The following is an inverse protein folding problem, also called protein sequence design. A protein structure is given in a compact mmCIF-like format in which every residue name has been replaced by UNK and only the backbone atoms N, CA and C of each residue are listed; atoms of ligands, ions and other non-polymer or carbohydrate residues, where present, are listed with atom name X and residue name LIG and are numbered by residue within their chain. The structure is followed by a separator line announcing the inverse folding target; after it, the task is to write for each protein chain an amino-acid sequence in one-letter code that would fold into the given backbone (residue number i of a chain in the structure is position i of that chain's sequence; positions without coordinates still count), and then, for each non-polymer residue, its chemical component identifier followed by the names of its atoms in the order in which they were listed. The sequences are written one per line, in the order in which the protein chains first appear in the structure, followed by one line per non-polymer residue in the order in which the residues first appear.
data_IF_320336700642
#
_entry.id   IF_320336700642
#
_cell.length_a   1.000
_cell.length_b   1.000
_cell.length_c   1.000
_cell.angle_alpha   90.00
_cell.angle_beta   90.00
_cell.angle_gamma   90.00
#
_symmetry.space_group_name_H-M   'P 1'
#
loop_
_entity.id
_entity.type
_entity.pdbx_description
1 polymer ?
#
# COMPACT_ATOMS: atom_id res chain seq x y z
N UNK A 1 -10.96 36.68 -32.75
CA UNK A 1 -9.51 37.96 -33.15
C UNK A 1 -9.24 38.31 -31.87
N UNK A 2 -7.76 38.02 -31.10
CA UNK A 2 -6.60 37.77 -31.30
C UNK A 2 -6.19 36.88 -30.25
N UNK A 3 -5.17 35.92 -30.46
CA UNK A 3 -3.86 35.59 -30.10
C UNK A 3 -3.69 35.58 -28.87
N UNK A 4 -3.12 34.20 -28.13
CA UNK A 4 -2.20 33.41 -28.35
C UNK A 4 -0.78 34.31 -27.74
N UNK A 5 -0.04 33.59 -26.56
CA UNK A 5 1.17 33.91 -26.52
C UNK A 5 1.56 32.23 -26.11
N UNK A 6 2.38 31.51 -26.77
CA UNK A 6 3.11 30.31 -26.50
C UNK A 6 4.34 30.77 -26.43
N UNK A 7 5.40 30.10 -25.24
CA UNK A 7 6.64 30.26 -25.46
C UNK A 7 7.27 28.59 -24.91
N UNK A 8 7.96 28.63 -26.20
CA UNK A 8 8.86 26.87 -25.99
C UNK A 8 9.84 27.15 -25.39
N UNK A 9 10.39 25.80 -24.48
CA UNK A 9 11.74 25.53 -24.77
C UNK A 9 12.74 25.95 -24.15
N UNK A 10 13.31 25.29 -23.21
CA UNK A 10 14.53 24.64 -22.83
C UNK A 10 15.15 23.77 -22.87
N UNK A 11 15.53 23.02 -23.74
CA UNK A 11 16.84 22.03 -23.84
C UNK A 11 18.39 22.28 -23.16
N UNK A 12 18.54 21.19 -22.10
CA UNK A 12 20.13 21.71 -22.28
C UNK A 12 20.29 19.89 -21.91
N UNK A 13 21.66 19.44 -22.77
CA UNK A 13 22.28 18.28 -23.41
C UNK A 13 23.70 18.95 -22.91
N UNK A 14 24.12 17.92 -21.38
CA UNK A 14 25.54 17.75 -21.54
C UNK A 14 26.35 16.39 -21.38
N UNK A 15 27.34 16.14 -22.56
CA UNK A 15 27.66 15.07 -22.04
C UNK A 15 28.79 15.12 -21.03
N UNK A 16 29.14 13.40 -20.70
CA UNK A 16 30.62 13.43 -19.93
C UNK A 16 30.91 12.18 -20.52
N UNK A 17 32.17 11.83 -21.10
CA UNK A 17 32.94 10.65 -21.19
C UNK A 17 33.45 10.32 -20.53
N UNK A 18 33.66 8.79 -20.34
CA UNK A 18 34.43 8.07 -19.98
C UNK A 18 35.89 8.44 -19.26
N UNK A 19 36.74 8.27 -19.04
CA UNK A 19 37.75 7.40 -18.47
C UNK A 19 38.27 6.20 -17.65
N UNK A 20 38.64 5.46 -18.32
CA UNK A 20 39.29 3.78 -17.88
C UNK A 20 40.96 4.06 -17.63
N UNK A 21 40.85 3.47 -16.75
CA UNK A 21 42.70 2.62 -16.29
C UNK A 21 42.89 2.52 -14.77
N UNK A 22 43.44 1.11 -14.83
CA UNK A 22 44.12 0.71 -13.54
C UNK A 22 45.68 0.35 -13.81
N UNK A 23 46.15 0.24 -13.03
CA UNK A 23 46.83 -0.44 -11.36
C UNK A 23 48.00 0.45 -11.03
N UNK A 24 48.11 0.18 -9.38
CA UNK A 24 49.34 -1.08 -9.10
C UNK A 24 49.34 -0.82 -7.33
N UNK A 25 49.56 -1.66 -6.65
CA UNK A 25 50.01 -1.88 -5.37
C UNK A 25 51.04 -1.21 -4.82
N UNK A 26 50.76 -0.65 -3.39
CA UNK A 26 52.12 -0.75 -2.52
C UNK A 26 51.63 -1.65 -0.62
N UNK A 27 52.71 -1.85 -0.14
CA UNK A 27 51.95 -3.05 1.25
C UNK A 27 52.48 -1.94 2.23
N UNK A 28 51.98 -2.46 3.37
CA UNK A 28 52.37 -3.01 4.78
C UNK A 28 51.09 -2.85 5.49
N UNK A 29 51.62 -3.84 7.00
CA UNK A 29 52.29 -4.85 7.56
C UNK A 29 51.57 -4.95 8.80
N UNK A 30 51.22 -6.32 9.02
CA UNK A 30 51.43 -7.40 10.22
C UNK A 30 50.45 -6.41 11.52
N UNK A 31 50.32 -7.45 12.11
CA UNK A 31 50.05 -8.16 13.61
C UNK A 31 48.24 -8.36 13.90
N UNK A 32 47.92 -9.46 13.90
CA UNK A 32 48.73 -11.26 14.22
C UNK A 32 47.38 -12.00 14.51
N UNK A 33 47.70 -13.13 14.47
CA UNK A 33 47.16 -14.36 13.72
C UNK A 33 46.00 -15.12 14.96
N UNK A 34 44.90 -15.61 13.87
CA UNK A 34 44.72 -16.81 14.01
C UNK A 34 44.43 -17.60 12.50
N UNK A 35 45.02 -18.64 12.21
CA UNK A 35 45.53 -19.60 11.54
C UNK A 35 44.40 -20.65 11.94
N UNK A 36 43.00 -21.52 10.90
CA UNK A 36 42.25 -22.23 11.11
C UNK A 36 41.43 -23.10 11.74
N UNK A 37 40.36 -22.90 11.91
CA UNK A 37 39.52 -24.01 11.49
C UNK A 37 38.70 -23.88 10.04
N UNK A 38 38.52 -23.78 9.77
CA UNK A 38 37.29 -24.25 8.41
C UNK A 38 35.91 -25.18 8.62
N UNK A 39 34.88 -24.69 9.02
CA UNK A 39 33.85 -25.07 9.06
C UNK A 39 32.58 -24.92 8.29
N UNK A 40 32.69 -24.32 7.18
CA UNK A 40 31.58 -24.09 6.18
C UNK A 40 30.95 -25.28 6.55
N UNK A 41 30.03 -26.31 7.04
CA UNK A 41 28.84 -26.74 6.96
C UNK A 41 28.09 -26.27 6.16
N UNK A 42 28.30 -27.15 4.35
CA UNK A 42 28.00 -27.31 3.45
C UNK A 42 26.39 -27.96 3.79
N UNK A 43 25.41 -27.20 3.91
CA UNK A 43 23.59 -27.96 4.42
C UNK A 43 24.27 -28.92 2.82
N UNK A 44 23.76 -30.14 2.85
CA UNK A 44 23.08 -31.04 2.00
C UNK A 44 22.24 -29.88 0.76
N UNK A 45 22.23 -30.64 -0.21
CA UNK A 45 20.91 -30.10 -1.40
C UNK A 45 19.77 -30.55 -0.75
N UNK A 46 19.34 -31.46 -0.28
CA UNK A 46 18.77 -31.77 0.26
C UNK A 46 17.71 -30.64 1.56
N UNK A 47 18.95 -29.79 2.40
CA UNK A 47 18.85 -29.58 3.06
C UNK A 47 18.37 -27.92 3.08
N UNK A 48 18.57 -28.06 1.80
CA UNK A 48 18.67 -26.52 1.41
C UNK A 48 17.58 -26.13 0.45
N UNK A 49 16.99 -27.62 0.55
CA UNK A 49 15.95 -27.46 -0.64
C UNK A 49 14.50 -27.66 0.52
N UNK A 50 14.82 -28.49 1.90
CA UNK A 50 14.01 -28.13 2.98
C UNK A 50 13.95 -26.86 3.35
N UNK A 51 15.20 -25.86 3.60
CA UNK A 51 15.28 -24.44 4.36
C UNK A 51 14.53 -23.60 3.22
N UNK A 52 14.30 -23.67 1.71
CA UNK A 52 13.68 -23.21 0.63
C UNK A 52 12.43 -23.34 0.53
N UNK A 53 12.06 -24.52 1.22
CA UNK A 53 11.06 -25.27 1.27
C UNK A 53 9.73 -24.68 2.66
N UNK A 54 10.82 -24.78 3.52
CA UNK A 54 10.13 -23.81 4.63
C UNK A 54 10.47 -22.56 4.64
N UNK A 55 11.18 -21.76 4.07
CA UNK A 55 11.01 -20.43 3.36
C UNK A 55 10.20 -19.95 2.41
N UNK A 56 9.23 -21.22 1.98
CA UNK A 56 8.39 -20.67 0.73
C UNK A 56 7.09 -21.01 1.47
N UNK A 57 7.12 -21.77 2.17
CA UNK A 57 5.73 -21.89 3.84
C UNK A 57 5.53 -20.64 4.43
N UNK A 58 6.59 -19.89 4.98
CA UNK A 58 6.21 -18.59 5.81
C UNK A 58 6.80 -17.75 4.53
N UNK A 59 6.34 -16.93 3.83
CA UNK A 59 5.83 -15.85 3.72
C UNK A 59 6.32 -14.86 4.41
N UNK A 60 7.08 -14.10 4.97
CA UNK A 60 7.22 -13.78 5.91
C UNK A 60 7.49 -12.29 5.85
N UNK A 61 6.67 -11.12 5.99
CA UNK A 61 7.59 -9.65 6.22
C UNK A 61 8.96 -9.15 6.00
N UNK A 62 9.83 -8.97 5.55
CA UNK A 62 10.98 -8.23 5.15
C UNK A 62 11.53 -7.70 6.63
N UNK A 63 12.83 -7.86 7.08
CA UNK A 63 12.80 -7.54 8.27
C UNK A 63 13.05 -5.96 8.42
N UNK A 64 13.66 -5.02 7.45
CA UNK A 64 13.58 -3.98 7.24
C UNK A 64 12.19 -3.25 7.08
N UNK A 65 11.28 -3.91 6.48
CA UNK A 65 9.56 -3.60 6.35
C UNK A 65 9.19 -3.51 7.28
N UNK A 66 9.24 -4.85 8.44
CA UNK A 66 8.67 -4.99 8.98
C UNK A 66 8.97 -4.41 10.98
N UNK A 67 10.39 -3.64 10.55
CA UNK A 67 11.35 -2.00 11.35
C UNK A 67 10.23 -1.46 11.22
N UNK A 68 10.14 -0.78 10.20
CA UNK A 68 9.74 0.20 9.36
C UNK A 68 8.05 0.69 9.94
N UNK A 69 7.24 -0.81 9.67
CA UNK A 69 5.79 -0.74 9.98
C UNK A 69 5.87 -1.22 11.69
N UNK A 70 6.36 -1.15 12.19
CA UNK A 70 6.17 -1.70 13.98
C UNK A 70 6.81 0.09 14.46
N UNK A 71 7.90 0.71 13.64
CA UNK A 71 7.63 2.17 14.42
C UNK A 71 6.13 3.30 13.95
N UNK A 72 5.66 2.62 12.33
CA UNK A 72 4.48 3.29 12.34
C UNK A 72 3.25 2.96 13.04
N UNK A 73 3.45 1.96 14.12
CA UNK A 73 2.82 1.18 14.97
C UNK A 73 1.73 -0.48 14.23
N UNK A 74 2.20 -0.58 13.31
CA UNK A 74 1.64 -1.84 12.99
C UNK A 74 2.19 -2.81 14.09
N UNK A 75 1.14 -3.87 14.04
CA UNK A 75 1.43 -4.93 15.20
C UNK A 75 0.92 -6.35 14.14
N UNK A 76 1.62 -7.66 14.72
CA UNK A 76 1.32 -9.01 14.61
C UNK A 76 2.56 -9.10 13.71
N UNK A 77 2.39 -10.76 13.05
CA UNK A 77 3.32 -11.35 12.41
C UNK A 77 3.40 -12.01 11.45
N UNK A 78 4.20 -12.27 10.08
CA UNK A 78 3.80 -13.06 9.01
C UNK A 78 3.57 -12.15 7.77
N UNK A 79 2.45 -11.77 6.78
CA UNK A 79 1.65 -11.21 5.76
C UNK A 79 1.41 -10.30 6.08
N UNK A 80 0.33 -10.20 7.14
CA UNK A 80 -0.57 -9.17 7.21
C UNK A 80 0.13 -8.47 8.43
N UNK A 81 -0.43 -7.23 8.72
CA UNK A 81 -0.09 -6.34 9.72
C UNK A 81 -0.64 -5.65 10.22
N UNK A 82 -1.16 -5.04 11.20
CA UNK A 82 -2.64 -4.18 11.43
C UNK A 82 -2.04 -3.00 12.23
N UNK A 83 -2.61 -1.90 12.30
CA UNK A 83 -2.37 -0.44 12.68
C UNK A 83 -3.98 -0.25 13.10
N UNK A 84 -4.17 0.68 14.77
CA UNK A 84 -5.35 1.55 14.61
C UNK A 84 -5.23 2.74 15.26
N UNK A 85 -5.38 3.67 14.68
CA UNK A 85 -5.27 5.29 14.59
C UNK A 85 -6.19 5.82 14.01
N UNK A 86 -6.86 7.09 14.33
CA UNK A 86 -7.21 7.93 14.28
C UNK A 86 -8.85 7.71 12.71
N UNK A 87 -9.45 6.72 13.70
CA UNK A 87 -10.66 5.86 13.27
C UNK A 87 -10.76 5.32 12.47
N UNK A 88 -9.42 4.35 11.96
CA UNK A 88 -8.84 3.26 10.90
C UNK A 88 -8.22 2.27 10.83
N UNK A 89 -8.40 1.25 10.59
CA UNK A 89 -7.89 0.32 10.43
C UNK A 89 -6.88 0.39 9.35
N UNK A 90 -5.85 0.08 9.79
CA UNK A 90 -4.03 -0.06 8.87
C UNK A 90 -4.06 -1.00 8.22
N UNK A 91 -3.70 -1.78 7.30
CA UNK A 91 -3.32 -3.13 6.82
C UNK A 91 -2.27 -3.11 6.20
N UNK A 92 -1.25 -3.33 6.65
CA UNK A 92 -0.13 -3.37 5.38
C UNK A 92 -0.31 -4.89 5.58
N UNK A 93 -0.17 -5.57 3.99
CA UNK A 93 -0.25 -6.77 3.32
C UNK A 93 1.12 -7.28 2.36
N UNK A 94 2.33 -8.02 2.30
CA UNK A 94 2.84 -8.34 1.68
C UNK A 94 2.39 -9.85 0.93
N UNK A 95 2.59 -9.59 -0.03
CA UNK A 95 1.85 -10.61 -1.42
C UNK A 95 3.23 -10.70 -1.99
N UNK A 96 2.83 -12.50 -2.02
CA UNK A 96 4.33 -12.93 -2.85
C UNK A 96 3.48 -13.17 -4.79
N UNK A 97 4.55 -12.93 -5.45
CA UNK A 97 3.90 -13.07 -6.76
C UNK A 97 4.18 -14.45 -6.84
N UNK A 98 3.14 -14.81 -8.49
CA UNK A 98 2.88 -16.04 -8.97
C UNK A 98 4.90 -16.64 -8.85
N UNK A 99 5.78 -15.48 -9.48
CA UNK A 99 6.93 -16.29 -9.88
C UNK A 99 7.74 -16.72 -8.58
N UNK A 100 7.15 -16.02 -7.51
CA UNK A 100 8.63 -16.91 -6.16
C UNK A 100 9.67 -16.08 -5.55
N UNK A 101 9.58 -15.08 -6.87
CA UNK A 101 11.15 -14.13 -6.74
C UNK A 101 10.74 -13.23 -6.26
N UNK A 102 9.67 -11.89 -6.30
CA UNK A 102 9.22 -11.34 -5.86
C UNK A 102 8.33 -11.35 -5.31
N UNK A 103 7.75 -9.79 -4.80
CA UNK A 103 6.51 -9.53 -4.05
C UNK A 103 5.91 -8.21 -4.22
N UNK A 104 5.06 -7.85 -3.05
CA UNK A 104 4.31 -6.74 -2.72
C UNK A 104 4.37 -6.43 -1.60
N UNK A 105 3.88 -4.89 -1.67
CA UNK A 105 4.00 -4.42 -0.40
C UNK A 105 2.56 -3.43 -0.43
N UNK A 106 1.86 -3.86 -0.03
CA UNK A 106 0.02 -3.06 -0.40
C UNK A 106 -0.26 -2.21 1.26
N UNK A 107 -1.22 -1.93 1.40
CA UNK A 107 -1.57 -0.51 2.38
C UNK A 107 -3.03 -0.16 2.10
N UNK A 108 -3.53 -0.55 3.12
CA UNK A 108 -5.31 -0.76 3.17
C UNK A 108 -5.30 0.14 4.28
N UNK A 109 -6.71 1.36 3.72
CA UNK A 109 -7.42 2.01 5.41
C UNK A 109 -8.49 1.29 5.13
N UNK A 110 -9.48 1.16 6.23
CA UNK A 110 -10.56 0.75 6.47
C UNK A 110 -11.26 1.42 7.76
N UNK A 111 -11.99 2.78 7.54
CA UNK A 111 -13.06 3.21 8.73
C UNK A 111 -13.39 1.87 9.32
N UNK A 112 -12.68 2.14 11.17
CA UNK A 112 -12.86 1.35 11.88
C UNK A 112 -14.78 1.22 12.29
N UNK A 113 -14.87 2.57 11.99
CA UNK A 113 -16.85 2.63 12.55
C UNK A 113 -17.86 1.41 11.20
N UNK A 114 -17.16 1.15 10.36
CA UNK A 114 -17.91 -0.21 9.20
C UNK A 114 -17.39 -1.17 9.38
N UNK A 115 -16.68 -1.47 10.75
CA UNK A 115 -16.51 -3.03 10.84
C UNK A 115 -17.65 -3.04 11.98
N UNK A 116 -18.08 -4.65 11.38
CA UNK A 116 -19.14 -5.00 12.53
C UNK A 116 -18.84 -5.39 13.53
N UNK A 117 -17.53 -5.68 14.11
CA UNK A 117 -17.43 -6.04 15.69
C UNK A 117 -15.39 -5.57 15.73
N UNK A 118 -15.59 -5.92 16.92
CA UNK A 118 -14.05 -5.64 17.05
C UNK A 118 -13.33 -6.48 16.95
N UNK A 119 -13.63 -7.90 16.45
CA UNK A 119 -12.73 -8.77 16.11
C UNK A 119 -12.56 -8.73 14.84
N UNK A 120 -13.09 -7.79 13.78
CA UNK A 120 -12.92 -7.64 12.49
C UNK A 120 -11.63 -7.47 12.05
N UNK A 121 -10.97 -6.48 13.07
CA UNK A 121 -9.60 -5.80 13.18
C UNK A 121 -8.72 -6.73 12.52
N UNK A 122 -8.53 -7.95 13.26
CA UNK A 122 -7.30 -8.76 13.26
C UNK A 122 -7.35 -9.91 11.76
N UNK A 123 -8.34 -9.46 11.34
CA UNK A 123 -8.97 -10.41 10.04
C UNK A 123 -9.18 -9.68 9.07
N UNK A 124 -9.07 -8.75 9.41
CA UNK A 124 -9.34 -7.59 7.99
C UNK A 124 -8.27 -7.98 6.98
N UNK A 125 -8.69 -7.82 5.67
CA UNK A 125 -7.81 -7.93 4.72
C UNK A 125 -7.80 -6.76 4.19
N UNK A 126 -5.98 -6.47 3.05
CA UNK A 126 -6.15 -5.25 2.60
C UNK A 126 -6.95 -5.69 1.49
N UNK A 127 -7.30 -6.30 0.65
CA UNK A 127 -8.34 -5.95 -0.27
C UNK A 127 -9.60 -6.19 0.15
N UNK A 128 -9.99 -6.26 1.75
CA UNK A 128 -11.36 -5.84 1.96
C UNK A 128 -11.43 -4.19 2.57
N UNK A 129 -10.38 -3.65 2.28
CA UNK A 129 -10.00 -1.74 2.92
C UNK A 129 -10.78 -1.02 2.21
N UNK A 130 -11.08 -0.09 2.31
CA UNK A 130 -12.05 1.21 1.67
C UNK A 130 -11.41 2.01 0.82
N UNK A 131 -9.84 1.83 1.19
CA UNK A 131 -8.55 2.68 0.59
C UNK A 131 -7.64 1.79 0.70
N UNK A 132 -6.77 1.73 -0.64
CA UNK A 132 -5.87 1.03 -0.84
C UNK A 132 -4.43 1.61 -1.77
N UNK A 133 -3.50 1.20 -1.52
CA UNK A 133 -2.18 1.51 -2.33
C UNK A 133 -1.22 0.16 -2.25
N UNK A 134 -0.14 0.35 -3.53
CA UNK A 134 1.09 -0.20 -3.48
C UNK A 134 1.83 0.27 -2.93
N UNK A 135 3.57 -0.04 -2.29
CA UNK A 135 4.21 0.68 -1.41
C UNK A 135 5.22 0.05 -2.86
N UNK A 136 5.93 1.24 -3.84
CA UNK A 136 6.43 0.65 -5.19
C UNK A 136 5.92 -0.05 -6.14
N UNK A 137 6.44 -0.72 -7.00
CA UNK A 137 5.92 -1.26 -7.94
C UNK A 137 6.05 -2.81 -7.55
N UNK A 138 7.38 -3.50 -7.40
CA UNK A 138 7.28 -4.91 -7.05
C UNK A 138 8.87 -5.13 -6.65
N UNK A 139 9.04 -5.84 -5.84
CA UNK A 139 10.34 -6.04 -4.62
C UNK A 139 10.71 -7.37 -5.09
N UNK A 140 12.41 -7.11 -5.02
CA UNK A 140 12.75 -8.55 -5.23
C UNK A 140 13.27 -9.21 -3.66
N UNK A 141 12.92 -10.38 -3.36
CA UNK A 141 12.89 -11.04 -2.25
C UNK A 141 14.60 -10.88 -1.58
N UNK A 142 15.38 -11.19 -2.41
CA UNK A 142 16.56 -10.64 -2.07
C UNK A 142 17.56 -9.76 -3.00
N UNK A 143 18.52 -8.87 -2.73
CA UNK A 143 18.72 -8.52 -1.21
C UNK A 143 18.05 -7.79 -0.58
N UNK A 144 17.73 -7.92 1.04
CA UNK A 144 16.05 -7.23 1.83
C UNK A 144 16.95 -5.91 1.19
N UNK A 145 16.39 -4.46 0.67
CA UNK A 145 17.05 -3.51 0.84
C UNK A 145 16.66 -2.49 1.83
N UNK A 146 17.24 -2.15 2.21
CA UNK A 146 16.85 -0.59 2.98
C UNK A 146 16.33 0.22 2.52
N UNK A 147 16.25 0.22 1.37
CA UNK A 147 15.52 1.00 0.13
C UNK A 147 13.63 0.86 0.71
N UNK A 148 13.91 -0.34 0.92
CA UNK A 148 11.82 -1.11 0.91
C UNK A 148 11.65 -0.02 2.10
N UNK A 149 12.22 -0.39 3.32
CA UNK A 149 11.92 0.44 4.96
C UNK A 149 11.63 1.97 4.33
N UNK A 150 12.40 2.64 3.59
CA UNK A 150 12.31 4.00 3.37
C UNK A 150 11.44 4.06 2.67
N UNK A 151 10.76 3.32 1.51
CA UNK A 151 9.90 3.83 0.50
C UNK A 151 8.48 3.51 1.34
N UNK A 152 8.77 2.42 1.76
CA UNK A 152 7.62 2.51 3.01
C UNK A 152 7.06 3.16 3.64
N UNK A 153 7.87 4.07 4.89
CA UNK A 153 7.52 4.73 5.51
C UNK A 153 7.08 6.50 4.64
N UNK A 154 7.64 6.14 3.44
CA UNK A 154 7.26 7.57 2.53
C UNK A 154 6.07 7.60 2.21
N UNK A 155 5.47 6.16 1.45
CA UNK A 155 4.42 6.15 0.86
C UNK A 155 3.22 5.89 2.22
N UNK A 156 3.38 5.38 3.03
CA UNK A 156 2.74 5.23 4.31
C UNK A 156 2.01 6.21 4.79
N UNK A 157 2.97 7.54 4.86
CA UNK A 157 2.91 8.86 5.66
C UNK A 157 2.29 9.46 4.57
N UNK A 158 2.27 9.58 3.25
CA UNK A 158 1.30 10.18 2.28
C UNK A 158 0.17 9.80 2.63
N UNK A 159 0.26 8.36 2.00
CA UNK A 159 -1.80 7.33 2.06
C UNK A 159 -2.04 7.85 3.43
N UNK A 160 -1.83 7.73 4.59
CA UNK A 160 -2.56 8.44 5.57
C UNK A 160 -2.57 9.92 5.95
N UNK A 161 -1.87 10.34 5.41
CA UNK A 161 -2.25 12.13 5.47
C UNK A 161 -3.16 12.14 4.52
N UNK A 162 -3.25 11.82 2.94
CA UNK A 162 -4.52 12.05 2.27
C UNK A 162 -5.82 10.98 2.44
N UNK A 163 -5.75 9.60 3.02
CA UNK A 163 -7.04 9.20 3.87
C UNK A 163 -7.57 10.43 4.64
N UNK A 164 -6.75 10.83 5.97
CA UNK A 164 -7.50 11.70 6.66
C UNK A 164 -7.88 12.75 5.78
N UNK A 165 -6.98 13.36 5.46
CA UNK A 165 -7.52 14.73 4.71
C UNK A 165 -8.66 15.02 3.69
N UNK A 166 -8.57 13.52 3.30
CA UNK A 166 -10.07 13.27 1.81
C UNK A 166 -11.32 12.81 2.95
N UNK A 167 -10.87 12.73 4.02
CA UNK A 167 -12.36 12.07 5.14
C UNK A 167 -12.78 13.62 5.52
N UNK A 168 -11.79 14.07 5.96
CA UNK A 168 -12.22 15.97 6.52
C UNK A 168 -12.45 16.79 5.38
N UNK A 169 -12.46 16.68 4.54
CA UNK A 169 -12.49 17.32 3.30
C UNK A 169 -13.21 16.62 1.74
N UNK A 170 -14.25 15.72 2.95
CA UNK A 170 -14.99 14.97 1.43
C UNK A 170 -15.57 16.30 -0.24
N UNK A 171 -15.73 15.81 -0.85
CA UNK A 171 -15.95 16.68 -1.73
C UNK A 171 -17.17 17.01 -2.11
N UNK A 172 -17.78 18.51 -1.59
CA UNK A 172 -18.99 19.13 -1.54
C UNK A 172 -19.65 19.43 -2.67
N UNK A 173 -18.97 18.92 -3.82
CA UNK A 173 -19.52 19.24 -5.15
C UNK A 173 -19.28 17.98 -6.11
N UNK A 174 -20.14 17.53 -6.90
CA UNK A 174 -20.11 16.44 -7.92
C UNK A 174 -18.50 16.34 -8.32
N UNK A 175 -18.08 14.82 -8.02
CA UNK A 175 -16.81 14.84 -8.92
C UNK A 175 -16.95 14.39 -9.85
N UNK A 176 -16.09 15.39 -11.25
CA UNK A 176 -16.38 15.36 -12.68
C UNK A 176 -16.10 14.01 -13.08
N UNK A 177 -14.91 13.16 -12.32
CA UNK A 177 -14.74 11.77 -12.60
C UNK A 177 -14.71 11.04 -11.38
N UNK A 178 -15.01 9.88 -11.01
CA UNK A 178 -15.41 9.22 -10.01
C UNK A 178 -14.56 7.50 -10.64
N UNK A 179 -13.38 7.99 -11.08
CA UNK A 179 -12.48 7.15 -11.63
C UNK A 179 -11.83 6.86 -10.26
N UNK A 180 -11.90 6.28 -9.29
CA UNK A 180 -10.85 5.85 -8.10
C UNK A 180 -10.82 4.21 -8.49
N UNK A 181 -9.27 4.30 -8.91
CA UNK A 181 -8.27 3.17 -9.61
C UNK A 181 -8.96 1.55 -8.86
N UNK A 182 -9.35 0.44 -9.53
CA UNK A 182 -9.58 -0.80 -9.46
C UNK A 182 -10.52 -1.54 -8.95
N UNK A 183 -11.99 -0.69 -8.70
CA UNK A 183 -12.98 -0.98 -8.20
C UNK A 183 -14.12 -0.85 -8.86
N UNK A 184 -15.10 -1.73 -8.98
CA UNK A 184 -16.62 -1.05 -10.12
C UNK A 184 -17.05 0.60 -9.44
N UNK A 185 -16.73 1.29 -9.96
CA UNK A 185 -17.34 2.67 -9.54
C UNK A 185 -18.60 3.15 -9.25
N UNK A 186 -19.06 1.70 -9.19
CA UNK A 186 -21.07 1.16 -8.60
C UNK A 186 -20.96 1.50 -7.22
N UNK A 187 -19.81 0.64 -6.64
CA UNK A 187 -19.82 0.42 -5.12
C UNK A 187 -19.11 1.49 -4.44
N UNK A 188 -18.40 2.18 -5.19
CA UNK A 188 -17.69 3.74 -4.36
C UNK A 188 -18.49 4.77 -3.74
N UNK A 189 -19.36 5.16 -4.34
CA UNK A 189 -20.42 5.94 -4.07
C UNK A 189 -21.06 5.53 -2.69
N UNK A 190 -21.29 4.56 -2.69
CA UNK A 190 -21.98 4.05 -1.29
C UNK A 190 -21.03 3.62 -0.61
N UNK A 191 -20.19 3.11 -0.36
CA UNK A 191 -19.06 3.01 0.76
C UNK A 191 -18.57 4.64 0.94
N UNK A 192 -17.99 5.77 -0.12
CA UNK A 192 -17.87 6.79 0.54
C UNK A 192 -18.79 7.95 0.87
N UNK A 193 -20.63 7.29 1.11
CA UNK A 193 -21.45 7.71 1.71
C UNK A 193 -21.52 7.04 3.10
N UNK A 194 -21.06 5.73 3.01
CA UNK A 194 -21.23 5.14 4.77
C UNK A 194 -20.22 5.81 5.46
N UNK A 195 -18.45 6.01 5.00
CA UNK A 195 -17.81 7.02 5.37
C UNK A 195 -18.16 8.05 5.70
N UNK A 196 -18.92 8.92 4.75
CA UNK A 196 -19.34 10.39 5.33
C UNK A 196 -20.53 10.68 6.51
N UNK A 197 -21.40 9.65 6.44
CA UNK A 197 -22.08 9.14 7.59
C UNK A 197 -21.61 8.90 8.93
N UNK A 198 -20.28 8.05 9.05
CA UNK A 198 -19.86 7.64 9.73
C UNK A 198 -19.11 8.74 10.40
N UNK A 199 -18.39 9.41 10.10
CA UNK A 199 -17.45 10.86 10.11
C UNK A 199 -18.51 12.04 10.57
N UNK A 200 -19.60 11.62 10.60
CA UNK A 200 -20.65 13.04 10.93
C UNK A 200 -21.39 13.39 9.66
N UNK A 201 -20.82 13.47 8.68
CA UNK A 201 -21.78 14.33 7.20
C UNK A 201 -22.56 13.54 7.18
N UNK A 202 -23.86 13.12 6.99
CA UNK A 202 -24.96 12.98 6.44
C UNK A 202 -25.80 13.39 5.38
N UNK A 203 -25.33 14.76 5.03
CA UNK A 203 -25.86 15.62 4.28
C UNK A 203 -24.42 15.35 2.99
N UNK A 204 -23.54 15.00 3.45
CA UNK A 204 -22.78 15.12 2.41
C UNK A 204 -23.10 13.43 1.75
N UNK A 205 -23.40 12.41 2.53
CA UNK A 205 -23.48 11.13 2.42
C UNK A 205 -24.98 10.86 1.40
N UNK A 206 -25.68 11.68 1.41
CA UNK A 206 -26.93 12.25 0.66
C UNK A 206 -26.70 12.22 -0.88
N UNK A 207 -25.61 13.45 -0.60
CA UNK A 207 -25.17 13.89 -2.27
C UNK A 207 -24.47 13.01 -2.85
N UNK A 208 -23.56 12.10 -2.11
CA UNK A 208 -22.90 10.95 -3.03
C UNK A 208 -23.48 9.87 -3.62
N UNK A 209 -24.71 9.35 -2.68
CA UNK A 209 -25.79 8.96 -3.46
C UNK A 209 -26.67 9.13 -4.58
N UNK A 210 -26.43 10.34 -4.67
CA UNK A 210 -27.54 11.01 -6.16
C UNK A 210 -26.72 11.13 -6.81
N UNK A 211 -25.30 11.40 -6.72
CA UNK A 211 -24.37 11.88 -7.86
C UNK A 211 -23.32 10.14 -8.04
N UNK A 212 -24.23 9.18 -7.21
CA UNK A 212 -23.36 7.73 -8.18
C UNK A 212 -24.93 7.10 -8.56
N UNK A 213 -25.89 7.66 -7.98
CA UNK A 213 -27.01 6.77 -8.56
C UNK A 213 -26.95 6.90 -9.97
N UNK A 214 -26.76 7.59 -11.23
CA UNK A 214 -27.03 7.43 -12.28
C UNK A 214 -26.35 6.53 -12.94
N UNK A 215 -25.06 6.25 -12.64
CA UNK A 215 -23.24 5.28 -12.69
C UNK A 215 -23.80 3.85 -12.35
N UNK A 216 -24.59 3.54 -11.22
CA UNK A 216 -25.27 2.30 -11.14
C UNK A 216 -26.18 1.81 -12.24
N UNK A 217 -25.54 0.76 -13.07
CA UNK A 217 -25.98 -0.23 -13.80
C UNK A 217 -27.82 -0.80 -13.62
N UNK A 218 -28.55 -0.54 -14.36
CA UNK A 218 -30.21 -1.03 -13.89
C UNK A 218 -30.18 -2.26 -13.04
N UNK A 219 -29.14 -3.39 -13.59
CA UNK A 219 -29.55 -4.40 -13.06
C UNK A 219 -28.80 -4.99 -12.05
N UNK A 220 -28.14 -4.08 -11.45
CA UNK A 220 -27.30 -4.01 -10.13
C UNK A 220 -28.62 -4.26 -9.23
N UNK A 221 -29.67 -4.69 -9.11
CA UNK A 221 -30.55 -4.76 -8.26
C UNK A 221 -30.31 -5.04 -6.87
N UNK A 222 -29.33 -5.85 -6.38
CA UNK A 222 -28.80 -5.84 -4.87
C UNK A 222 -28.12 -4.41 -4.76
N UNK A 223 -27.51 -3.86 -5.38
CA UNK A 223 -26.95 -2.50 -5.17
C UNK A 223 -27.62 -1.41 -4.91
N UNK A 224 -28.46 -1.29 -6.29
CA UNK A 224 -29.70 -0.62 -5.79
C UNK A 224 -30.60 -0.49 -4.77
N UNK A 225 -30.57 -1.34 -4.08
CA UNK A 225 -31.23 -1.95 -2.74
C UNK A 225 -30.69 -1.41 -1.24
N UNK A 226 -29.35 -1.95 -1.43
CA UNK A 226 -28.64 -1.20 -0.30
C UNK A 226 -28.75 0.12 -0.38
N UNK A 227 -28.30 0.94 -1.83
CA UNK A 227 -28.64 2.41 -2.01
C UNK A 227 -29.54 2.65 -1.08
N UNK A 228 -30.57 2.36 -1.62
CA UNK A 228 -31.96 2.67 -1.02
C UNK A 228 -32.47 2.75 -0.06
N UNK A 229 -32.30 1.64 0.91
CA UNK A 229 -32.10 1.23 2.37
C UNK A 229 -31.41 2.38 3.18
N UNK A 230 -29.94 2.41 3.10
CA UNK A 230 -29.23 3.49 3.40
C UNK A 230 -29.67 4.70 3.16
N UNK A 231 -30.26 5.13 1.90
CA UNK A 231 -30.51 6.64 1.76
C UNK A 231 -31.93 6.86 2.84
N UNK A 232 -32.84 5.72 2.68
CA UNK A 232 -33.95 5.70 3.63
C UNK A 232 -33.72 5.90 5.01
N UNK A 233 -32.63 5.03 5.38
CA UNK A 233 -31.84 5.43 6.98
C UNK A 233 -30.86 6.40 7.18
N UNK A 234 -30.76 7.28 6.21
CA UNK A 234 -30.22 8.83 6.88
C UNK A 234 -31.48 9.41 6.42
N UNK A 235 -32.55 9.71 6.08
CA UNK A 235 -33.95 10.45 6.01
C UNK A 235 -34.65 10.15 6.94
N UNK A 236 -34.42 9.62 7.66
CA UNK A 236 -35.59 8.83 8.90
C UNK A 236 -34.89 9.54 10.23
#
# INVERSE_FOLDING_TARGET
MERSISLTGMTTTSNFQSIDSSPLLSQRSLIGGFSNVASSRTLSESTRVALDCCHMAMFRCPPALSYAARHAGYQGSGQTMHATSDGFVWVLNVQRSHDGIHFYVNLGAHPLRLLQDSSSVSSLKEGECAFRTRVGERWLREPLDEKLGLVFSQTESVFRAEILAGVEQMPTTAPEDISIRGYHAEHHFLLFAQICEAYGQPQQALRLLEWGRPRVRPNATGLLQKVALFRQRLEG
#
